data_IF_398175901545
#
_entry.id   IF_398175901545
#
_cell.length_a   1.000
_cell.length_b   1.000
_cell.length_c   1.000
_cell.angle_alpha   90.00
_cell.angle_beta   90.00
_cell.angle_gamma   90.00
#
_symmetry.space_group_name_H-M   'P 1'
#
loop_
_entity.id
_entity.type
_entity.pdbx_description
1 polymer ?
#
# COMPACT_ATOMS: atom_id res chain seq x y z
N UNK A 1 31.94 9.92 -5.36
CA UNK A 1 31.27 9.99 -3.73
C UNK A 1 30.59 9.06 -3.16
N UNK A 2 29.98 7.85 -3.34
CA UNK A 2 30.05 6.98 -2.34
C UNK A 2 30.67 6.29 -1.83
N UNK A 3 31.84 5.91 -2.90
CA UNK A 3 33.32 5.45 -1.95
C UNK A 3 33.77 6.35 -0.51
N UNK A 4 33.40 7.44 -0.52
CA UNK A 4 34.21 8.88 0.22
C UNK A 4 32.96 8.03 1.84
N UNK A 5 31.69 8.14 1.37
CA UNK A 5 30.88 7.79 2.94
C UNK A 5 31.61 6.79 3.44
N UNK A 6 32.00 5.84 2.88
CA UNK A 6 32.58 4.08 3.51
C UNK A 6 33.68 4.72 3.97
N UNK A 7 34.62 5.07 3.42
CA UNK A 7 35.79 5.25 3.95
C UNK A 7 36.23 6.42 5.55
N UNK A 8 35.26 6.34 5.89
CA UNK A 8 35.06 7.19 6.96
C UNK A 8 34.12 6.69 8.39
N UNK A 9 33.80 4.89 7.92
CA UNK A 9 33.66 4.03 8.58
C UNK A 9 34.88 3.57 9.79
N UNK A 10 35.04 4.12 11.36
CA UNK A 10 36.02 3.36 12.08
C UNK A 10 35.21 1.68 11.74
N UNK A 11 36.32 0.87 11.91
CA UNK A 11 36.13 -0.52 11.67
C UNK A 11 35.64 -1.05 13.01
N UNK A 12 35.01 -0.36 14.40
CA UNK A 12 34.82 -0.69 15.32
C UNK A 12 32.91 -0.72 16.14
N UNK A 13 32.19 -0.32 14.85
CA UNK A 13 30.91 0.07 15.72
C UNK A 13 30.01 -0.95 14.88
N UNK A 14 29.25 -2.41 15.67
CA UNK A 14 28.85 -3.13 15.40
C UNK A 14 27.29 -2.59 15.86
N UNK A 15 26.01 -2.33 14.98
CA UNK A 15 24.86 -2.57 15.47
C UNK A 15 24.56 -3.79 15.78
N UNK A 16 23.67 -3.99 16.74
CA UNK A 16 22.51 -5.11 16.93
C UNK A 16 21.70 -5.18 15.46
N UNK A 17 21.20 -3.68 14.85
CA UNK A 17 20.51 -4.17 13.93
C UNK A 17 20.68 -3.94 13.11
N UNK A 18 20.97 -4.09 11.77
CA UNK A 18 20.87 -3.60 10.51
C UNK A 18 19.57 -3.63 9.85
N UNK A 19 18.69 -2.35 9.11
CA UNK A 19 17.34 -1.99 9.02
C UNK A 19 17.62 -2.01 7.52
N UNK A 20 17.01 -2.79 6.42
CA UNK A 20 16.91 -2.76 5.42
C UNK A 20 15.13 -2.16 4.56
N UNK A 21 15.41 -0.99 4.40
CA UNK A 21 14.04 -0.51 4.61
C UNK A 21 13.66 1.09 5.00
N UNK A 22 13.68 2.15 5.26
CA UNK A 22 13.13 3.09 5.69
C UNK A 22 11.72 3.74 5.68
N UNK A 23 10.70 2.43 5.15
CA UNK A 23 9.36 2.57 4.89
C UNK A 23 8.84 2.21 6.66
N UNK A 24 7.43 2.07 6.13
CA UNK A 24 6.42 2.30 7.70
C UNK A 24 7.38 0.44 8.55
N UNK A 25 7.45 -0.26 8.04
CA UNK A 25 8.01 -1.67 8.48
C UNK A 25 9.03 -1.28 9.45
N UNK A 26 10.39 -0.82 8.44
CA UNK A 26 11.91 -0.37 8.61
C UNK A 26 11.42 0.75 10.25
N UNK A 27 11.26 1.43 9.78
CA UNK A 27 10.93 2.78 11.01
C UNK A 27 9.90 1.66 12.16
N UNK A 28 8.74 1.55 12.15
CA UNK A 28 8.26 0.89 13.56
C UNK A 28 8.89 -0.07 14.02
N UNK A 29 9.89 -1.22 13.22
CA UNK A 29 11.10 -1.66 14.32
C UNK A 29 11.98 -1.11 14.75
N UNK A 30 12.69 -0.57 14.52
CA UNK A 30 13.53 0.30 14.24
C UNK A 30 13.35 1.35 15.51
N UNK A 31 12.08 1.68 15.83
CA UNK A 31 11.85 2.42 16.90
C UNK A 31 11.22 1.59 18.56
N UNK A 32 10.70 0.62 17.87
CA UNK A 32 10.16 -0.63 19.02
C UNK A 32 12.22 -1.18 19.77
N UNK A 33 12.61 -1.85 18.71
CA UNK A 33 13.79 -1.91 19.55
C UNK A 33 15.06 -1.22 19.79
N UNK A 34 14.68 0.24 19.64
CA UNK A 34 15.95 1.34 19.85
C UNK A 34 15.28 2.08 21.36
N UNK A 35 14.22 1.74 21.32
CA UNK A 35 13.07 2.18 22.97
C UNK A 35 13.20 0.97 23.87
N UNK A 36 13.82 -0.41 23.16
CA UNK A 36 14.41 -1.59 24.47
C UNK A 36 15.56 -1.30 24.43
N UNK A 37 16.72 -0.47 23.93
CA UNK A 37 18.00 -0.55 24.32
C UNK A 37 19.11 -1.28 23.39
N UNK A 38 18.50 -1.37 22.09
CA UNK A 38 19.22 -2.07 21.00
C UNK A 38 19.68 -0.80 20.21
N UNK A 39 20.74 -0.78 19.68
CA UNK A 39 21.50 -0.13 18.17
C UNK A 39 20.95 -0.79 17.15
N UNK A 40 20.53 0.33 16.22
CA UNK A 40 19.91 0.02 14.98
C UNK A 40 20.53 1.05 13.76
N UNK A 41 21.34 0.72 12.50
CA UNK A 41 21.23 1.41 11.67
C UNK A 41 20.22 1.05 10.33
N UNK A 42 19.61 2.45 10.03
CA UNK A 42 18.63 2.07 8.76
C UNK A 42 19.54 2.71 7.48
N UNK A 43 19.02 2.06 6.19
CA UNK A 43 18.96 2.03 5.31
C UNK A 43 18.26 1.91 4.46
N UNK A 44 18.31 2.96 3.26
CA UNK A 44 17.31 2.70 2.30
C UNK A 44 18.24 3.20 0.82
N UNK A 45 17.46 2.00 -0.35
CA UNK A 45 18.22 2.52 -1.56
C UNK A 45 17.89 3.68 -1.84
N UNK A 46 16.44 4.46 -1.79
CA UNK A 46 15.52 5.62 -2.32
C UNK A 46 16.58 6.50 -1.64
N UNK A 47 16.96 7.78 -2.03
CA UNK A 47 16.98 9.25 -1.82
C UNK A 47 16.08 9.94 -0.88
N UNK A 48 15.28 9.20 0.02
CA UNK A 48 14.21 9.10 0.92
C UNK A 48 13.93 8.45 2.00
N UNK A 49 13.42 8.78 2.84
CA UNK A 49 12.70 7.60 4.05
C UNK A 49 10.91 7.94 3.68
N UNK A 50 10.13 7.24 3.91
CA UNK A 50 8.79 6.72 3.93
C UNK A 50 8.33 5.33 3.08
N UNK A 51 9.46 5.06 2.89
CA UNK A 51 8.81 4.25 1.17
C UNK A 51 8.06 4.46 0.48
N UNK A 52 6.93 3.66 0.26
CA UNK A 52 6.03 4.18 -0.68
C UNK A 52 5.08 4.71 0.21
N UNK A 53 4.81 5.25 1.60
CA UNK A 53 4.04 6.30 2.17
C UNK A 53 4.94 7.78 1.87
N UNK A 54 5.88 7.88 1.05
CA UNK A 54 6.49 9.38 0.95
C UNK A 54 5.79 10.20 0.68
N UNK A 55 5.66 11.55 1.07
CA UNK A 55 4.76 12.48 0.56
C UNK A 55 6.17 13.66 0.24
N UNK A 56 5.61 14.45 -0.84
CA UNK A 56 6.39 15.85 -0.88
C UNK A 56 5.71 16.91 -0.81
N UNK A 57 5.86 17.67 -0.32
CA UNK A 57 5.35 18.99 -1.03
C UNK A 57 5.59 19.66 -2.71
N UNK A 58 4.31 19.78 -2.86
CA UNK A 58 4.69 20.36 -3.90
C UNK A 58 3.33 21.59 -4.15
N UNK A 59 4.35 22.42 -4.08
CA UNK A 59 3.08 24.23 -4.58
C UNK A 59 2.18 24.33 -3.21
N UNK A 60 2.31 23.94 -1.86
CA UNK A 60 2.08 23.62 -0.95
C UNK A 60 1.12 22.41 -0.18
N UNK A 61 0.99 21.71 -1.27
CA UNK A 61 -0.23 20.45 -1.00
C UNK A 61 0.80 19.26 -0.97
N UNK A 62 0.68 18.30 -0.32
CA UNK A 62 1.29 17.27 0.25
C UNK A 62 1.23 16.25 -0.47
N UNK A 63 1.91 15.86 -1.75
CA UNK A 63 1.97 14.58 -2.64
C UNK A 63 2.54 13.52 -2.33
N UNK A 64 1.38 12.70 -2.58
CA UNK A 64 1.36 11.07 -2.52
C UNK A 64 2.01 10.61 -3.70
N UNK A 65 3.72 10.43 -3.52
CA UNK A 65 4.36 10.15 -4.53
C UNK A 65 4.24 8.86 -5.07
N UNK A 66 4.01 7.77 -4.18
CA UNK A 66 3.88 6.54 -4.97
C UNK A 66 2.01 5.74 -4.52
N UNK A 67 0.91 6.95 -5.09
CA UNK A 67 -0.14 6.45 -4.99
C UNK A 67 -0.75 7.35 -3.68
N UNK A 68 -2.28 7.01 -4.02
CA UNK A 68 -3.03 7.68 -2.44
C UNK A 68 -2.49 6.51 -1.19
N UNK A 69 -2.63 7.43 -0.15
CA UNK A 69 -2.20 6.53 1.30
C UNK A 69 -3.57 6.82 1.96
N UNK A 70 -4.22 6.21 2.62
CA UNK A 70 -5.35 6.76 3.34
C UNK A 70 -5.31 5.85 4.53
N UNK A 71 -5.00 6.57 5.40
CA UNK A 71 -4.98 5.42 7.30
C UNK A 71 -6.20 5.56 7.51
N UNK A 72 -5.96 3.79 7.80
CA UNK A 72 -7.56 2.94 8.29
C UNK A 72 -7.50 2.20 9.33
N UNK A 73 -7.99 1.96 10.48
CA UNK A 73 -7.56 0.52 11.15
C UNK A 73 -8.92 0.59 12.14
N UNK A 74 -9.48 -0.52 12.11
CA UNK A 74 -9.95 -0.70 13.83
C UNK A 74 -9.61 -1.19 14.86
N UNK A 75 -8.07 -1.27 14.91
CA UNK A 75 -7.25 -1.42 15.80
C UNK A 75 -6.83 0.11 16.74
N UNK A 76 -7.30 -0.07 18.11
CA UNK A 76 -7.20 0.96 18.93
C UNK A 76 -5.38 1.18 18.95
N UNK A 77 -4.71 0.13 18.95
CA UNK A 77 -3.60 -0.54 19.82
C UNK A 77 -2.88 0.62 18.57
N UNK A 78 -3.13 -0.18 16.96
CA UNK A 78 -2.22 0.71 16.41
C UNK A 78 -2.12 2.30 16.05
N UNK A 79 -4.11 2.50 15.97
CA UNK A 79 -4.73 4.03 15.82
C UNK A 79 -3.70 5.12 17.08
N UNK A 80 -3.44 4.27 18.89
CA UNK A 80 -2.71 5.02 19.16
C UNK A 80 -1.27 5.54 19.46
N UNK A 81 -0.65 3.78 18.14
CA UNK A 81 0.79 4.26 18.40
C UNK A 81 0.87 5.28 17.26
N UNK A 82 0.13 5.05 16.15
CA UNK A 82 1.03 6.42 15.01
C UNK A 82 0.26 7.61 15.12
N UNK A 83 -0.82 8.30 16.53
CA UNK A 83 -0.82 9.03 16.85
C UNK A 83 0.06 9.86 18.23
N UNK A 84 1.11 8.79 18.46
CA UNK A 84 2.04 9.49 19.13
C UNK A 84 3.20 10.15 18.10
N UNK A 85 3.17 9.97 16.81
CA UNK A 85 4.46 10.89 15.86
C UNK A 85 3.90 11.41 15.26
N UNK A 86 2.51 11.56 15.07
CA UNK A 86 1.99 12.71 14.10
C UNK A 86 0.30 12.58 14.31
N UNK A 87 -0.17 14.31 14.09
CA UNK A 87 -1.74 14.53 14.42
C UNK A 87 -2.50 13.98 13.24
N UNK A 88 -3.27 13.73 13.61
CA UNK A 88 -3.95 12.80 12.40
C UNK A 88 -5.85 14.29 11.85
N UNK A 89 -5.71 14.38 10.81
CA UNK A 89 -7.32 14.90 10.40
C UNK A 89 -8.08 13.93 10.48
N UNK A 90 -9.14 14.32 10.25
CA UNK A 90 -10.55 13.86 10.07
C UNK A 90 -10.93 13.22 8.51
N UNK A 91 -10.16 12.59 7.95
CA UNK A 91 -10.35 12.82 6.85
C UNK A 91 -11.42 11.51 6.56
N UNK A 92 -12.05 11.42 5.81
CA UNK A 92 -13.11 10.62 5.10
C UNK A 92 -12.90 9.74 3.86
N UNK A 93 -12.00 8.30 3.38
CA UNK A 93 -12.03 8.67 2.05
C UNK A 93 -13.33 8.55 0.93
N UNK A 94 -13.49 9.29 0.45
CA UNK A 94 -14.45 9.25 -0.70
C UNK A 94 -13.82 9.06 -2.22
N UNK A 95 -14.28 8.09 -3.25
CA UNK A 95 -14.04 8.08 -4.51
C UNK A 95 -15.34 8.15 -5.08
N UNK A 96 -15.13 8.11 -6.16
CA UNK A 96 -15.83 7.81 -7.49
C UNK A 96 -15.29 7.25 -8.83
N UNK A 97 -16.31 6.97 -9.81
CA UNK A 97 -16.05 6.23 -10.63
C UNK A 97 -16.51 6.86 -11.96
N UNK A 98 -15.70 6.87 -12.84
CA UNK A 98 -15.80 7.47 -14.33
C UNK A 98 -15.73 6.19 -15.36
N UNK A 99 -16.75 6.13 -15.58
CA UNK A 99 -17.67 5.30 -16.55
C UNK A 99 -18.04 6.12 -17.91
N UNK A 100 -17.68 5.96 -19.35
CA UNK A 100 -18.17 6.31 -20.36
C UNK A 100 -18.71 8.16 -20.13
N UNK A 101 -17.13 8.70 -19.49
CA UNK A 101 -17.68 10.20 -19.14
C UNK A 101 -18.68 10.42 -17.99
N UNK A 102 -18.84 9.59 -17.63
CA UNK A 102 -20.28 9.93 -16.21
C UNK A 102 -19.69 9.67 -15.40
N UNK A 103 -19.59 10.03 -14.22
CA UNK A 103 -19.04 10.33 -12.42
C UNK A 103 -20.24 9.11 -12.35
N UNK A 104 -20.34 8.23 -11.27
CA UNK A 104 -20.61 7.69 -10.22
C UNK A 104 -20.64 7.28 -8.97
N UNK A 105 -21.49 7.01 -7.79
CA UNK A 105 -20.76 7.46 -6.34
C UNK A 105 -20.34 5.65 -6.28
N UNK A 106 -19.62 5.90 -5.37
CA UNK A 106 -18.71 4.32 -5.43
C UNK A 106 -17.94 4.51 -4.01
N UNK A 107 -17.78 3.34 -3.15
CA UNK A 107 -18.22 1.91 -3.62
C UNK A 107 -20.06 1.84 -3.75
N UNK A 108 -20.41 0.69 -4.06
CA UNK A 108 -21.52 0.76 -4.74
C UNK A 108 -22.40 0.54 -3.50
N UNK A 109 -23.72 1.93 -3.44
CA UNK A 109 -24.18 2.37 -2.59
C UNK A 109 -25.66 2.93 -3.35
N UNK A 110 -26.69 3.01 -2.47
CA UNK A 110 -28.05 3.44 -2.99
C UNK A 110 -27.88 4.58 -3.93
N UNK A 111 -26.55 5.52 -4.00
CA UNK A 111 -27.05 7.09 -4.55
C UNK A 111 -26.66 5.79 -5.85
N UNK A 112 -25.95 5.22 -6.27
CA UNK A 112 -25.19 4.51 -7.12
C UNK A 112 -26.19 3.86 -8.05
N UNK A 113 -27.29 3.20 -7.45
CA UNK A 113 -28.07 2.45 -7.79
C UNK A 113 -29.16 3.74 -8.07
N UNK A 114 -29.71 4.74 -7.95
CA UNK A 114 -30.13 6.28 -7.70
C UNK A 114 -29.75 6.84 -9.37
N UNK A 115 -28.60 6.85 -9.73
CA UNK A 115 -27.68 6.78 -10.92
C UNK A 115 -27.94 6.32 -12.34
N UNK A 116 -27.82 4.49 -11.55
CA UNK A 116 -27.78 3.91 -13.16
C UNK A 116 -29.60 3.23 -13.32
N UNK A 117 -30.28 3.01 -11.91
CA UNK A 117 -31.26 2.53 -12.22
C UNK A 117 -32.71 3.30 -11.50
N UNK A 118 -32.83 4.49 -11.61
CA UNK A 118 -33.92 5.28 -10.97
C UNK A 118 -34.56 4.23 -9.42
N UNK A 119 -33.51 3.74 -9.08
CA UNK A 119 -34.14 3.19 -7.80
C UNK A 119 -33.91 3.96 -6.32
N UNK A 120 -34.98 4.10 -5.67
CA UNK A 120 -34.81 4.97 -4.37
C UNK A 120 -34.81 4.84 -3.15
N UNK A 121 -34.78 3.58 -2.90
CA UNK A 121 -35.06 2.74 -1.41
C UNK A 121 -33.96 2.04 -1.50
N UNK A 122 -33.68 1.54 -0.10
CA UNK A 122 -32.90 0.38 0.09
C UNK A 122 -33.32 -0.89 -0.08
N UNK A 123 -34.73 -1.15 -0.16
CA UNK A 123 -35.91 -2.42 -0.19
C UNK A 123 -35.36 -2.56 -1.78
N UNK A 124 -35.34 -1.74 -2.99
CA UNK A 124 -35.88 -1.63 -4.07
C UNK A 124 -34.47 -2.44 -4.44
N UNK A 125 -33.11 -1.44 -4.19
CA UNK A 125 -31.70 -2.08 -4.46
C UNK A 125 -31.61 -3.44 -4.08
N UNK A 126 -31.78 -3.70 -2.79
CA UNK A 126 -31.80 -5.37 -2.31
C UNK A 126 -32.58 -6.22 -3.33
N UNK A 127 -33.95 -5.73 -3.64
CA UNK A 127 -34.72 -6.84 -4.21
C UNK A 127 -33.74 -6.75 -5.81
N UNK A 128 -33.28 -5.65 -6.42
CA UNK A 128 -32.81 -5.57 -7.77
C UNK A 128 -31.12 -6.66 -7.51
N UNK A 129 -30.51 -6.36 -6.59
CA UNK A 129 -29.61 -7.17 -6.20
C UNK A 129 -30.12 -8.44 -6.29
N UNK A 130 -31.10 -9.05 -5.59
CA UNK A 130 -31.46 -10.20 -5.55
C UNK A 130 -31.80 -11.07 -7.24
N UNK A 131 -32.49 -10.08 -7.99
CA UNK A 131 -32.73 -10.48 -8.70
C UNK A 131 -31.58 -10.41 -10.23
N UNK A 132 -30.64 -10.11 -9.88
CA UNK A 132 -29.26 -9.92 -11.22
C UNK A 132 -28.25 -10.75 -10.39
N UNK A 133 -28.31 -11.47 -9.23
CA UNK A 133 -27.17 -12.21 -8.77
C UNK A 133 -26.88 -13.47 -9.45
N UNK A 134 -26.06 -14.07 -10.26
CA UNK A 134 -25.53 -14.86 -10.69
C UNK A 134 -24.98 -16.43 -9.94
N UNK A 135 -25.47 -17.21 -9.38
CA UNK A 135 -24.70 -18.28 -8.67
C UNK A 135 -23.84 -19.04 -9.60
N UNK A 136 -22.34 -18.99 -8.53
CA UNK A 136 -21.09 -20.12 -9.31
C UNK A 136 -20.65 -20.93 -7.81
N UNK A 137 -20.26 -22.26 -8.50
CA UNK A 137 -19.65 -22.79 -7.85
C UNK A 137 -18.48 -22.66 -7.77
N UNK A 138 -17.61 -21.86 -8.99
CA UNK A 138 -16.75 -21.23 -8.92
C UNK A 138 -15.66 -20.13 -7.66
N UNK A 139 -14.61 -20.81 -7.40
CA UNK A 139 -14.46 -19.80 -6.23
C UNK A 139 -13.09 -18.45 -7.28
N UNK A 140 -13.38 -17.95 -8.57
CA UNK A 140 -12.55 -16.84 -8.77
C UNK A 140 -13.44 -15.40 -8.65
N UNK A 141 -12.50 -14.67 -8.85
CA UNK A 141 -12.86 -12.93 -8.31
C UNK A 141 -14.18 -12.94 -9.27
N UNK A 142 -14.49 -13.07 -10.52
CA UNK A 142 -15.42 -12.92 -11.57
C UNK A 142 -16.67 -13.42 -11.33
N UNK A 143 -16.49 -14.80 -10.88
CA UNK A 143 -18.06 -16.17 -9.91
C UNK A 143 -18.02 -15.13 -8.93
N UNK A 144 -17.41 -14.85 -7.80
CA UNK A 144 -18.01 -14.12 -7.11
C UNK A 144 -18.80 -12.90 -7.08
N UNK A 145 -18.20 -12.01 -7.57
CA UNK A 145 -18.37 -10.56 -7.82
C UNK A 145 -20.19 -10.94 -8.78
N UNK A 146 -20.10 -11.61 -9.72
CA UNK A 146 -21.03 -11.81 -10.61
C UNK A 146 -22.19 -12.29 -9.65
N UNK A 147 -21.90 -13.49 -8.47
CA UNK A 147 -23.26 -13.53 -7.28
C UNK A 147 -23.46 -12.72 -6.30
N UNK A 148 -22.42 -11.68 -6.18
CA UNK A 148 -23.12 -10.46 -5.14
C UNK A 148 -23.52 -9.21 -5.80
N UNK A 149 -23.41 -9.02 -7.09
CA UNK A 149 -23.52 -7.25 -8.09
C UNK A 149 -24.18 -7.61 -9.18
N UNK A 150 -24.35 -8.79 -9.80
CA UNK A 150 -24.89 -9.55 -10.99
C UNK A 150 -23.85 -8.40 -11.74
N UNK A 151 -24.14 -8.83 -13.60
CA UNK A 151 -23.40 -8.39 -14.33
C UNK A 151 -23.18 -7.24 -14.98
N UNK A 152 -24.06 -6.32 -14.61
CA UNK A 152 -24.02 -5.09 -15.42
C UNK A 152 -23.16 -4.23 -14.14
N UNK A 153 -23.32 -3.86 -13.15
CA UNK A 153 -23.08 -3.53 -12.21
C UNK A 153 -21.12 -4.08 -12.36
N UNK A 154 -21.05 -5.55 -12.27
CA UNK A 154 -19.73 -6.01 -11.94
C UNK A 154 -19.23 -5.28 -13.68
N UNK A 155 -19.73 -5.57 -15.15
CA UNK A 155 -18.74 -4.85 -15.88
C UNK A 155 -18.88 -3.14 -15.87
N UNK A 156 -19.27 -2.82 -15.39
CA UNK A 156 -19.80 -1.01 -15.33
C UNK A 156 -18.69 -0.76 -14.28
N UNK A 157 -18.56 -1.30 -13.30
CA UNK A 157 -17.00 -0.79 -12.13
C UNK A 157 -16.59 -1.78 -12.12
N UNK A 158 -16.45 -2.98 -12.27
CA UNK A 158 -15.20 -3.72 -11.26
C UNK A 158 -14.36 -4.46 -12.47
N UNK A 159 -15.05 -5.10 -13.30
CA UNK A 159 -13.90 -5.72 -14.66
C UNK A 159 -13.33 -5.07 -14.83
N UNK A 160 -13.27 -4.24 -15.74
CA UNK A 160 -12.38 -3.58 -16.45
C UNK A 160 -10.92 -3.03 -15.63
N UNK A 161 -11.41 -2.18 -14.33
CA UNK A 161 -10.59 -1.60 -13.37
C UNK A 161 -9.66 -2.88 -12.87
N UNK A 162 -10.20 -4.10 -12.43
CA UNK A 162 -9.68 -5.33 -11.76
C UNK A 162 -8.84 -5.93 -12.80
N UNK A 163 -9.17 -5.93 -14.24
CA UNK A 163 -8.03 -6.87 -15.44
C UNK A 163 -6.75 -5.37 -15.67
N UNK A 164 -7.03 -4.59 -15.76
CA UNK A 164 -5.61 -3.55 -15.78
C UNK A 164 -5.17 -3.72 -14.45
N UNK A 165 -5.87 -3.50 -13.52
CA UNK A 165 -4.97 -3.51 -11.87
C UNK A 165 -4.04 -4.49 -11.72
N UNK A 166 -4.19 -5.82 -12.32
CA UNK A 166 -3.26 -7.14 -12.10
C UNK A 166 -3.30 -7.76 -13.53
N UNK A 167 -3.61 -7.16 -14.34
CA UNK A 167 -2.76 -7.31 -15.74
C UNK A 167 -3.38 -9.13 -16.25
N UNK A 168 -4.43 -9.21 -15.89
CA UNK A 168 -5.61 -10.26 -16.18
C UNK A 168 -6.43 -10.87 -16.31
N UNK A 169 -6.92 -11.81 -16.38
CA UNK A 169 -8.33 -12.28 -16.54
C UNK A 169 -8.93 -11.68 -15.41
N UNK A 170 -10.29 -11.92 -14.59
CA UNK A 170 -10.61 -11.78 -14.06
C UNK A 170 -11.14 -13.26 -13.15
N UNK A 171 -11.40 -13.97 -14.31
CA UNK A 171 -11.35 -15.28 -13.80
C UNK A 171 -10.34 -16.58 -13.48
N UNK A 172 -9.27 -15.45 -13.46
CA UNK A 172 -7.73 -15.89 -12.85
C UNK A 172 -7.10 -15.44 -11.53
N UNK A 173 -8.47 -14.25 -10.94
CA UNK A 173 -7.75 -14.09 -9.94
C UNK A 173 -8.59 -14.73 -8.78
N UNK A 174 -8.10 -14.31 -7.30
CA UNK A 174 -8.90 -14.94 -6.31
C UNK A 174 -9.84 -14.12 -6.06
N UNK A 175 -11.62 -14.70 -5.69
CA UNK A 175 -11.94 -14.04 -4.60
C UNK A 175 -12.01 -13.34 -3.51
N UNK A 176 -10.82 -13.67 -2.99
CA UNK A 176 -10.34 -12.66 -1.72
C UNK A 176 -10.26 -11.11 -2.13
N UNK A 177 -9.91 -10.42 -3.32
CA UNK A 177 -9.15 -9.29 -3.92
C UNK A 177 -10.84 -8.57 -3.94
N UNK A 178 -11.78 -9.09 -3.76
CA UNK A 178 -13.06 -7.68 -4.43
C UNK A 178 -14.15 -7.86 -2.68
N UNK A 179 -13.84 -8.77 -1.65
CA UNK A 179 -14.04 -8.81 -0.45
C UNK A 179 -13.37 -7.46 0.46
N UNK A 180 -12.73 -6.65 0.12
CA UNK A 180 -12.91 -5.86 0.75
C UNK A 180 -13.30 -4.61 0.57
N UNK A 181 -13.90 -4.23 -1.08
CA UNK A 181 -15.09 -3.18 -1.28
C UNK A 181 -16.49 -3.83 -0.91
N UNK A 182 -16.86 -2.78 -0.20
CA UNK A 182 -18.28 -3.02 0.43
C UNK A 182 -19.22 -2.88 -0.27
N UNK A 183 -20.48 -3.75 -0.44
CA UNK A 183 -22.13 -3.44 -1.21
C UNK A 183 -22.55 -3.00 -0.24
N UNK A 184 -23.58 -1.55 -0.57
CA UNK A 184 -24.51 -1.11 0.47
C UNK A 184 -25.62 -0.72 -0.58
N UNK A 185 -26.53 -0.67 0.24
CA UNK A 185 -28.20 -0.74 -0.36
C UNK A 185 -28.75 0.80 0.48
N UNK A 186 -27.81 1.51 1.25
CA UNK A 186 -27.99 2.63 1.95
C UNK A 186 -27.30 4.33 1.32
N UNK A 187 -27.81 5.15 1.50
CA UNK A 187 -26.69 6.20 1.19
C UNK A 187 -25.11 6.22 2.15
N UNK A 188 -24.08 5.82 1.35
CA UNK A 188 -22.99 5.84 2.59
C UNK A 188 -21.95 5.81 1.56
N UNK A 189 -21.09 6.52 1.11
CA UNK A 189 -19.96 6.50 -0.04
C UNK A 189 -18.33 6.60 0.71
N UNK A 190 -18.81 6.41 1.55
CA UNK A 190 -17.35 6.24 2.61
C UNK A 190 -16.52 4.79 2.03
N UNK A 191 -15.51 5.20 1.75
CA UNK A 191 -14.60 3.48 1.47
C UNK A 191 -14.32 2.93 2.14
N UNK A 192 -13.83 3.17 3.46
CA UNK A 192 -13.61 2.54 4.32
C UNK A 192 -14.57 2.47 5.36
N UNK A 193 -15.02 1.26 5.57
CA UNK A 193 -15.76 0.96 7.25
C UNK A 193 -15.07 1.23 8.28
N UNK A 194 -14.00 1.04 8.93
CA UNK A 194 -13.02 1.66 9.67
C UNK A 194 -13.30 2.66 10.39
N UNK A 195 -13.33 2.04 11.94
CA UNK A 195 -13.16 3.60 12.82
C UNK A 195 -12.83 4.52 13.15
N UNK A 196 -11.12 4.69 12.74
CA UNK A 196 -10.55 4.96 12.75
C UNK A 196 -9.74 5.14 11.37
N UNK A 197 -9.84 6.44 10.87
CA UNK A 197 -9.47 7.07 10.00
C UNK A 197 -8.72 8.61 9.58
N UNK A 198 -7.68 8.88 8.84
CA UNK A 198 -7.35 10.39 8.49
C UNK A 198 -5.94 10.03 7.99
N UNK A 199 -5.59 11.56 7.87
CA UNK A 199 -4.08 11.62 6.95
C UNK A 199 -3.20 12.50 8.12
N UNK A 200 -2.21 11.84 8.40
CA UNK A 200 -1.38 12.85 9.09
C UNK A 200 -1.07 14.36 8.63
N UNK A 201 -1.19 15.38 9.34
CA UNK A 201 -0.75 16.86 8.68
C UNK A 201 0.39 16.67 8.73
N UNK A 202 0.68 17.50 7.44
CA UNK A 202 2.38 17.54 7.01
C UNK A 202 2.63 16.32 6.24
N UNK A 203 1.72 15.51 6.66
CA UNK A 203 2.09 13.81 5.35
C UNK A 203 2.56 12.81 6.06
N UNK A 204 2.87 11.73 5.48
CA UNK A 204 3.32 10.77 5.99
C UNK A 204 4.98 10.94 6.33
N UNK A 205 5.83 11.54 5.56
CA UNK A 205 7.02 11.91 5.61
C UNK A 205 7.50 12.26 7.03
N UNK A 206 6.58 13.31 7.73
CA UNK A 206 6.57 13.98 8.70
C UNK A 206 6.57 12.97 9.81
N UNK A 207 5.16 11.98 10.03
CA UNK A 207 5.01 10.80 10.49
C UNK A 207 6.28 10.27 10.84
N UNK A 208 6.81 9.32 9.62
CA UNK A 208 7.90 8.40 9.41
C UNK A 208 9.19 9.29 10.15
N UNK A 209 9.40 10.36 9.79
CA UNK A 209 10.96 11.23 10.45
C UNK A 209 10.42 11.13 12.09
N UNK A 210 9.33 11.28 12.45
CA UNK A 210 9.56 11.45 13.81
C UNK A 210 9.03 10.01 14.53
N UNK A 211 8.54 9.35 14.03
CA UNK A 211 9.02 7.54 14.72
C UNK A 211 10.62 6.75 14.35
N UNK A 212 11.74 7.49 13.44
CA UNK A 212 13.08 7.31 13.58
C UNK A 212 13.72 8.68 14.02
N UNK A 213 13.25 9.52 14.76
CA UNK A 213 14.41 10.44 15.43
C UNK A 213 14.76 9.86 16.38
N UNK A 214 15.93 10.31 16.40
CA UNK A 214 17.48 9.91 17.19
C UNK A 214 18.26 8.73 16.74
N UNK A 215 17.24 7.73 15.48
CA UNK A 215 18.11 6.45 14.75
C UNK A 215 18.76 6.94 13.81
N UNK A 216 20.11 6.36 13.01
CA UNK A 216 20.85 6.79 12.48
C UNK A 216 20.30 6.07 11.06
N UNK A 217 20.16 6.88 10.29
CA UNK A 217 19.68 6.56 8.88
C UNK A 217 20.81 7.06 7.63
N UNK A 218 20.34 5.90 6.88
CA UNK A 218 21.42 6.45 5.41
C UNK A 218 20.39 6.04 3.87
N UNK A 219 20.55 7.34 3.81
CA UNK A 219 19.87 6.61 2.22
C UNK A 219 20.91 6.23 1.07
N UNK A 220 20.67 6.09 0.12
CA UNK A 220 21.23 5.94 -1.72
C UNK A 220 21.81 4.55 -1.39
N UNK A 221 22.00 3.87 -0.52
CA UNK A 221 22.32 2.11 -0.34
C UNK A 221 21.36 1.21 -0.61
N UNK A 222 21.78 0.48 -1.18
CA UNK A 222 21.13 -0.65 -2.24
C UNK A 222 22.22 -1.82 -1.22
N UNK A 223 21.33 -2.13 -0.91
CA UNK A 223 21.76 -3.39 0.47
C UNK A 223 22.35 -4.58 -0.85
N UNK A 224 21.25 -5.28 -1.35
CA UNK A 224 21.83 -6.21 -2.43
C UNK A 224 22.99 -5.80 -3.02
N UNK A 225 23.73 -4.78 -3.49
CA UNK A 225 24.75 -4.44 -4.37
C UNK A 225 25.58 -4.50 -3.48
N UNK A 226 25.66 -4.69 -2.07
CA UNK A 226 26.93 -4.31 -0.97
C UNK A 226 26.83 -5.07 -0.02
N UNK A 227 26.00 -6.17 0.03
CA UNK A 227 25.46 -7.24 1.24
C UNK A 227 26.69 -7.39 2.30
N UNK A 228 27.57 -7.98 1.00
CA UNK A 228 29.04 -8.95 2.19
C UNK A 228 29.56 -7.42 2.95
N UNK A 229 29.67 -6.51 2.83
CA UNK A 229 29.84 -5.56 3.81
C UNK A 229 28.86 -5.25 5.02
N UNK A 230 27.73 -4.91 4.16
CA UNK A 230 26.46 -4.30 5.15
C UNK A 230 26.23 -5.56 5.91
N UNK A 231 26.33 -6.58 5.80
CA UNK A 231 26.28 -7.78 6.76
C UNK A 231 26.87 -8.14 8.24
N UNK A 232 28.72 -7.21 7.75
CA UNK A 232 29.26 -7.16 8.77
C UNK A 232 28.94 -5.79 9.79
N UNK A 233 27.96 -5.83 9.79
CA UNK A 233 27.49 -3.97 10.45
C UNK A 233 27.04 -4.47 11.45
N UNK A 234 25.90 -5.75 11.36
CA UNK A 234 25.04 -5.85 12.69
C UNK A 234 24.91 -7.29 12.95
N UNK A 235 24.25 -7.23 13.70
CA UNK A 235 23.92 -9.26 14.33
C UNK A 235 23.01 -9.92 13.52
N UNK A 236 22.32 -8.78 13.28
CA UNK A 236 20.60 -9.55 12.77
C UNK A 236 20.22 -8.52 11.70
N UNK A 237 19.48 -8.83 10.42
CA UNK A 237 19.61 -8.20 9.52
C UNK A 237 17.92 -8.43 9.28
N UNK A 238 17.36 -6.63 9.43
CA UNK A 238 15.51 -6.65 8.39
C UNK A 238 15.53 -6.55 7.34
N UNK A 239 15.40 -7.22 6.55
CA UNK A 239 14.86 -6.90 5.39
C UNK A 239 13.74 -6.51 4.97
N UNK A 240 13.05 -5.83 3.99
CA UNK A 240 12.11 -5.01 3.87
C UNK A 240 12.20 -4.96 2.17
N UNK A 241 13.04 -5.60 1.57
CA UNK A 241 12.78 -5.62 0.48
C UNK A 241 11.82 -7.01 -0.47
N UNK A 242 11.72 -7.46 -1.99
CA UNK A 242 10.97 -8.94 -2.41
C UNK A 242 12.28 -9.86 -1.57
N UNK A 243 11.57 -10.65 -0.76
CA UNK A 243 12.39 -12.09 -0.26
C UNK A 243 13.44 -13.05 -1.54
N UNK A 244 12.20 -12.90 -2.44
CA UNK A 244 12.92 -13.78 -3.59
C UNK A 244 14.59 -12.71 -4.17
N UNK A 245 14.23 -11.73 -4.32
CA UNK A 245 15.52 -11.04 -4.61
C UNK A 245 16.58 -11.01 -3.21
N UNK A 246 16.12 -11.29 -2.11
CA UNK A 246 17.27 -11.30 -1.26
C UNK A 246 17.74 -12.65 -1.74
N UNK A 247 17.28 -13.84 -1.89
CA UNK A 247 17.84 -14.95 -2.19
C UNK A 247 18.40 -15.17 -3.76
N UNK A 248 18.64 -13.94 -4.24
CA UNK A 248 18.93 -13.86 -5.39
C UNK A 248 18.22 -15.14 -6.63
N UNK A 249 17.05 -14.89 -6.87
CA UNK A 249 15.57 -15.66 -7.19
C UNK A 249 15.90 -16.96 -7.57
N UNK A 250 16.65 -17.65 -6.63
CA UNK A 250 17.00 -19.19 -6.50
C UNK A 250 16.09 -20.38 -7.15
N UNK A 251 14.93 -20.05 -6.55
CA UNK A 251 14.05 -20.59 -6.85
C UNK A 251 13.27 -20.16 -8.14
N UNK A 252 13.23 -18.88 -9.24
CA UNK A 252 12.57 -18.13 -9.77
C UNK A 252 12.08 -16.74 -9.08
N UNK A 253 11.15 -16.28 -9.66
CA UNK A 253 11.11 -14.85 -9.53
C UNK A 253 9.41 -14.91 -9.07
N UNK A 254 9.12 -14.24 -7.88
CA UNK A 254 7.97 -14.10 -7.74
C UNK A 254 7.14 -13.33 -8.00
N UNK A 255 6.25 -12.93 -8.49
CA UNK A 255 4.74 -12.45 -9.27
C UNK A 255 4.70 -10.96 -8.90
N UNK A 256 4.66 -10.08 -9.13
CA UNK A 256 4.87 -8.80 -8.46
C UNK A 256 3.61 -7.64 -9.56
N UNK A 257 3.51 -6.95 -9.23
CA UNK A 257 2.69 -5.75 -10.13
C UNK A 257 3.40 -4.61 -9.48
N UNK A 258 3.90 -3.67 -11.07
CA UNK A 258 4.45 -2.29 -10.95
C UNK A 258 3.44 -1.30 -11.49
N UNK A 259 4.14 0.12 -10.99
CA UNK A 259 3.42 0.90 -11.48
C UNK A 259 3.87 2.14 -11.55
N UNK A 260 3.22 3.43 -12.16
CA UNK A 260 3.62 4.20 -13.03
C UNK A 260 2.97 5.30 -12.47
N UNK A 261 3.11 6.76 -12.33
CA UNK A 261 2.69 7.90 -11.94
C UNK A 261 3.03 9.21 -12.76
N UNK A 262 2.07 9.48 -12.94
CA UNK A 262 2.63 11.30 -13.62
C UNK A 262 1.68 11.88 -12.96
N UNK A 263 2.41 13.10 -12.40
CA UNK A 263 1.68 14.12 -11.38
C UNK A 263 1.80 15.87 -12.23
N UNK A 264 0.58 16.24 -12.35
CA UNK A 264 0.80 17.44 -13.10
C UNK A 264 0.00 18.69 -12.32
N UNK A 265 0.87 19.78 -12.11
CA UNK A 265 -0.18 20.78 -11.45
C UNK A 265 -0.70 21.49 -12.47
N UNK A 266 -1.74 21.64 -11.83
CA UNK A 266 -3.10 22.42 -12.57
C UNK A 266 -3.49 23.75 -12.11
N UNK A 267 -4.12 24.83 -12.84
CA UNK A 267 -4.25 25.92 -12.55
C UNK A 267 -5.62 26.27 -11.74
N UNK A 268 -6.38 25.21 -12.13
CA UNK A 268 -7.69 25.11 -11.27
C UNK A 268 -7.45 24.95 -9.52
N UNK A 269 -8.05 25.47 -9.18
CA UNK A 269 -8.11 25.28 -7.18
C UNK A 269 -8.59 23.54 -7.15
N UNK A 270 -9.48 23.24 -7.37
CA UNK A 270 -9.61 21.75 -7.78
C UNK A 270 -10.42 21.15 -9.05
N UNK A 271 -9.81 20.02 -9.72
CA UNK A 271 -10.10 19.50 -10.88
C UNK A 271 -11.08 18.30 -10.82
N UNK A 272 -11.49 17.85 -9.58
CA UNK A 272 -12.26 16.35 -9.12
C UNK A 272 -12.85 16.90 -8.17
N UNK A 273 -14.49 16.42 -8.09
CA UNK A 273 -14.74 16.52 -6.67
C UNK A 273 -14.31 16.00 -5.44
N UNK A 274 -13.70 14.54 -5.95
CA UNK A 274 -13.16 13.94 -4.63
C UNK A 274 -11.57 13.62 -5.10
N UNK A 275 -11.53 12.75 -3.70
CA UNK A 275 -10.01 12.59 -3.82
C UNK A 275 -9.11 11.55 -4.88
N UNK A 276 -10.06 10.73 -5.41
CA UNK A 276 -9.83 9.64 -6.41
C UNK A 276 -11.06 9.17 -7.12
N UNK A 277 -10.81 9.33 -8.60
CA UNK A 277 -11.58 9.19 -9.42
C UNK A 277 -11.18 7.89 -9.98
N UNK A 278 -11.88 6.68 -9.93
CA UNK A 278 -10.98 5.58 -10.58
C UNK A 278 -12.07 5.25 -11.99
N UNK A 279 -11.53 5.03 -13.13
CA UNK A 279 -11.53 4.61 -14.41
C UNK A 279 -11.59 3.33 -14.81
N UNK A 280 -13.02 2.95 -14.60
CA UNK A 280 -13.32 1.61 -15.04
C UNK A 280 -13.19 0.99 -16.21
N UNK A 281 -13.51 1.57 -18.10
CA UNK A 281 -13.51 1.14 -18.58
C UNK A 281 -11.80 0.65 -19.37
N UNK A 282 -11.96 -0.77 -19.91
CA UNK A 282 -10.47 -1.13 -20.40
C UNK A 282 -9.46 -0.19 -20.91
N UNK A 283 -10.27 0.36 -22.05
CA UNK A 283 -9.81 1.50 -22.74
C UNK A 283 -8.88 2.38 -22.11
N UNK A 284 -8.83 2.69 -20.97
CA UNK A 284 -8.64 3.76 -20.42
C UNK A 284 -7.31 3.27 -19.84
N UNK A 285 -6.13 3.96 -19.90
CA UNK A 285 -4.62 3.30 -19.94
C UNK A 285 -4.35 3.48 -18.24
N UNK A 286 -4.51 4.22 -17.08
CA UNK A 286 -4.97 4.36 -16.50
C UNK A 286 -5.91 3.62 -15.30
N UNK A 287 -5.56 3.44 -13.76
CA UNK A 287 -6.85 3.14 -12.94
C UNK A 287 -7.50 4.07 -12.57
N UNK A 288 -6.75 5.12 -12.06
CA UNK A 288 -7.23 6.17 -11.38
C UNK A 288 -6.34 7.70 -11.86
N UNK A 289 -7.37 8.92 -11.10
CA UNK A 289 -6.27 10.38 -10.78
C UNK A 289 -7.21 10.42 -9.40
N UNK A 290 -5.73 10.69 -8.86
CA UNK A 290 -6.17 11.50 -7.41
C UNK A 290 -5.31 12.90 -7.21
N UNK A 291 -6.29 13.45 -7.05
CA UNK A 291 -6.20 15.14 -5.99
C UNK A 291 -6.00 15.35 -4.94
N UNK A 292 -4.53 15.72 -4.76
CA UNK A 292 -3.65 15.25 -3.40
C UNK A 292 -4.34 16.52 -2.94
N UNK A 293 -4.80 17.49 -2.99
CA UNK A 293 -5.32 18.89 -1.91
C UNK A 293 -6.71 18.09 -0.96
N UNK A 294 -7.14 17.13 -1.99
CA UNK A 294 -8.61 17.39 -1.14
C UNK A 294 -8.02 15.87 0.65
N UNK A 295 -6.89 15.46 0.53
CA UNK A 295 -6.36 15.15 1.30
C UNK A 295 -6.21 16.06 3.10
N UNK A 296 -5.75 17.65 2.48
CA UNK A 296 -5.28 18.17 3.40
C UNK A 296 -6.32 19.22 3.49
N UNK A 297 -7.01 19.73 2.46
CA UNK A 297 -8.30 21.09 1.92
C UNK A 297 -7.23 22.11 2.68
N UNK A 298 -6.09 22.38 2.10
CA UNK A 298 -5.22 23.78 1.69
C UNK A 298 -5.64 24.66 1.13
N UNK A 299 -5.16 25.90 1.25
CA UNK A 299 -6.41 26.90 0.82
C UNK A 299 -5.08 27.30 -0.69
N UNK A 300 -5.31 26.64 -1.66
CA UNK A 300 -4.33 27.33 -2.58
C UNK A 300 -4.94 27.46 -3.81
N UNK A 301 -4.65 28.30 -4.74
CA UNK A 301 -5.44 28.78 -5.78
C UNK A 301 -4.99 27.74 -7.08
N UNK A 302 -4.31 26.52 -6.83
CA UNK A 302 -4.14 25.84 -7.83
C UNK A 302 -4.20 24.40 -7.32
N UNK A 303 -3.87 23.19 -8.20
CA UNK A 303 -3.97 21.92 -7.14
C UNK A 303 -3.35 21.08 -8.09
N UNK A 304 -2.80 19.65 -7.67
CA UNK A 304 -2.00 18.90 -7.79
C UNK A 304 -2.92 17.65 -8.31
N UNK A 305 -2.52 17.08 -9.31
CA UNK A 305 -3.33 15.62 -10.07
C UNK A 305 -2.44 14.62 -10.41
N UNK A 306 -2.46 13.20 -9.87
CA UNK A 306 -1.77 12.45 -10.29
C UNK A 306 -3.01 11.13 -11.27
N UNK A 307 -1.66 10.60 -11.93
CA UNK A 307 -2.46 9.75 -13.08
C UNK A 307 -1.68 8.40 -12.73
N UNK A 308 -2.58 7.16 -12.04
CA UNK A 308 -2.08 5.81 -11.62
C UNK A 308 -2.07 5.06 -12.81
N UNK A 309 -1.02 4.40 -13.27
CA UNK A 309 -0.95 3.43 -14.45
C UNK A 309 -0.74 2.24 -13.97
N UNK A 310 -1.00 1.00 -13.93
CA UNK A 310 -0.74 -0.62 -14.05
C UNK A 310 0.77 -0.47 -15.06
N UNK A 311 1.54 -1.50 -14.48
CA UNK A 311 2.58 -1.72 -14.96
C UNK A 311 2.87 -3.34 -14.77
N UNK A 312 3.09 -4.02 -15.44
CA UNK A 312 3.84 -5.50 -15.77
C UNK A 312 5.02 -5.29 -14.76
N UNK A 313 5.44 -6.48 -13.92
CA UNK A 313 6.72 -6.40 -13.43
C UNK A 313 7.82 -6.82 -13.99
N UNK A 314 8.96 -6.89 -13.98
CA UNK A 314 10.07 -7.95 -14.40
C UNK A 314 11.62 -7.45 -13.54
N UNK A 315 12.36 -7.90 -13.43
CA UNK A 315 13.15 -8.31 -12.75
C UNK A 315 13.91 -6.24 -13.10
N UNK A 316 14.35 -5.78 -12.08
CA UNK A 316 15.13 -4.76 -11.69
C UNK A 316 14.25 -3.74 -11.86
N UNK A 317 12.89 -3.90 -12.14
CA UNK A 317 11.41 -2.76 -12.14
C UNK A 317 11.19 -2.69 -10.25
N UNK A 318 10.64 -1.45 -9.85
CA UNK A 318 9.88 -1.45 -8.50
C UNK A 318 8.89 -2.43 -8.72
N UNK A 319 8.73 -3.70 -7.66
CA UNK A 319 7.58 -4.12 -7.32
C UNK A 319 7.06 -3.24 -5.89
N UNK A 320 5.34 -3.18 -6.38
CA UNK A 320 4.66 -2.50 -5.59
C UNK A 320 3.85 -3.56 -4.94
N UNK A 321 3.00 -4.47 -5.47
CA UNK A 321 2.29 -5.24 -4.64
C UNK A 321 2.43 -6.89 -5.18
N UNK A 322 2.70 -7.86 -4.14
CA UNK A 322 2.85 -9.41 -4.98
C UNK A 322 1.32 -9.63 -5.33
N UNK A 323 1.49 -10.89 -6.24
CA UNK A 323 0.48 -11.80 -6.86
C UNK A 323 -0.05 -12.76 -6.24
N UNK A 324 -0.86 -13.27 -5.64
CA UNK A 324 -1.40 -13.79 -4.50
C UNK A 324 -1.90 -15.38 -5.55
N UNK A 325 -1.79 -15.78 -6.37
CA UNK A 325 -2.26 -16.61 -6.83
C UNK A 325 -1.76 -17.95 -6.73
N UNK A 326 -1.91 -19.22 -6.99
CA UNK A 326 -1.69 -20.61 -6.47
C UNK A 326 -0.40 -20.80 -6.95
N UNK A 327 0.57 -20.52 -8.15
CA UNK A 327 1.81 -20.70 -8.57
C UNK A 327 2.85 -20.14 -7.48
N UNK A 328 2.36 -18.20 -7.55
CA UNK A 328 3.40 -17.85 -6.71
C UNK A 328 3.38 -18.56 -4.60
N UNK A 329 1.95 -18.72 -4.65
CA UNK A 329 1.67 -19.52 -2.94
C UNK A 329 2.78 -20.44 -3.07
N UNK A 330 2.72 -21.29 -3.67
CA UNK A 330 3.69 -22.84 -3.54
C UNK A 330 5.42 -22.41 -4.16
N UNK A 331 5.65 -21.65 -4.94
CA UNK A 331 7.05 -20.98 -5.18
C UNK A 331 7.23 -20.14 -3.67
N UNK A 332 6.38 -19.39 -3.08
CA UNK A 332 6.60 -18.48 -1.61
C UNK A 332 7.27 -19.77 -0.51
N UNK A 333 6.16 -20.71 -0.53
CA UNK A 333 6.80 -21.88 0.55
C UNK A 333 8.26 -22.24 0.20
N UNK A 334 8.72 -22.22 -0.56
CA UNK A 334 9.85 -22.62 -1.35
C UNK A 334 10.89 -21.43 -0.31
N UNK A 335 10.98 -20.14 -0.60
CA UNK A 335 11.64 -19.17 -0.50
C UNK A 335 11.45 -18.93 1.47
N UNK A 336 9.92 -19.03 1.90
CA UNK A 336 9.70 -19.15 3.51
C UNK A 336 10.57 -20.44 4.36
N UNK A 337 10.74 -22.03 3.79
CA UNK A 337 11.39 -22.49 4.10
C UNK A 337 12.83 -22.54 4.32
N UNK A 338 13.82 -21.47 3.36
CA UNK A 338 14.80 -20.98 3.52
C UNK A 338 14.96 -19.62 4.18
N UNK A 339 13.88 -19.08 4.53
CA UNK A 339 13.99 -17.93 5.39
C UNK A 339 14.05 -18.36 7.15
N UNK A 340 13.29 -19.74 7.02
CA UNK A 340 13.15 -20.42 8.93
C UNK A 340 14.72 -20.74 8.69
N UNK A 341 15.42 -21.36 8.30
CA UNK A 341 16.79 -21.31 8.34
C UNK A 341 17.67 -20.71 8.95
N UNK A 342 17.69 -19.14 8.23
CA UNK A 342 18.21 -18.02 8.53
C UNK A 342 17.63 -17.07 9.53
N UNK A 343 18.47 -17.67 10.46
CA UNK A 343 18.07 -17.29 12.06
C UNK A 343 18.80 -16.04 12.43
N UNK A 344 19.45 -15.46 11.76
CA UNK A 344 20.06 -13.93 11.43
C UNK A 344 18.96 -12.77 10.39
N UNK A 345 18.11 -12.74 10.01
CA UNK A 345 17.61 -12.31 8.86
C UNK A 345 15.88 -12.01 9.63
N UNK A 346 15.11 -11.24 9.57
CA UNK A 346 13.63 -11.01 9.97
C UNK A 346 13.45 -10.59 8.38
N UNK A 347 12.47 -11.22 8.07
CA UNK A 347 11.87 -10.65 6.99
C UNK A 347 10.74 -9.71 7.68
N UNK A 348 10.24 -8.87 6.40
CA UNK A 348 9.05 -7.64 7.14
C UNK A 348 8.35 -7.00 5.73
N UNK A 349 6.92 -6.37 6.41
CA UNK A 349 7.07 -5.68 5.19
C UNK A 349 6.12 -6.75 4.00
N UNK A 350 5.36 -5.82 3.03
CA UNK A 350 4.49 -5.95 2.12
C UNK A 350 5.35 -7.13 0.89
N UNK A 351 6.84 -6.57 0.62
CA UNK A 351 7.67 -7.33 -0.19
C UNK A 351 8.34 -8.42 0.57
N UNK A 352 9.00 -8.28 1.90
CA UNK A 352 9.57 -9.38 2.58
C UNK A 352 8.60 -10.45 2.73
N UNK A 353 7.46 -10.43 3.41
CA UNK A 353 6.64 -11.23 3.73
C UNK A 353 5.72 -12.00 2.38
N UNK A 354 5.65 -11.34 1.53
CA UNK A 354 4.61 -11.45 0.26
C UNK A 354 3.17 -11.21 0.57
N UNK A 355 2.71 -10.17 1.19
CA UNK A 355 1.49 -9.74 1.44
C UNK A 355 0.78 -8.69 0.91
N UNK A 356 -0.17 -8.66 0.32
CA UNK A 356 -0.84 -7.32 0.17
C UNK A 356 -1.55 -7.01 1.45
N UNK A 357 -0.56 -5.47 2.14
CA UNK A 357 -0.91 -5.08 3.17
C UNK A 357 -1.19 -3.83 2.99
N UNK A 358 -2.16 -3.57 3.69
CA UNK A 358 -1.92 -2.03 4.05
C UNK A 358 -1.59 -1.28 5.15
N UNK A 359 -1.62 -0.02 5.24
CA UNK A 359 -0.61 0.10 6.48
C UNK A 359 -0.65 0.04 7.64
N UNK A 360 -1.61 -0.03 8.21
CA UNK A 360 -2.04 -0.68 9.57
C UNK A 360 -1.56 -2.06 9.59
N UNK A 361 -1.69 -2.95 8.44
CA UNK A 361 -0.94 -4.11 8.84
C UNK A 361 0.66 -4.58 8.84
N UNK A 362 1.33 -3.53 8.25
CA UNK A 362 2.35 -3.64 7.77
C UNK A 362 2.84 -3.27 9.32
N UNK A 363 2.54 -2.20 9.94
CA UNK A 363 2.58 -1.68 11.44
C UNK A 363 2.75 -2.52 12.41
N UNK A 364 1.32 -3.59 12.25
CA UNK A 364 0.88 -4.41 12.97
C UNK A 364 2.02 -5.51 13.08
N UNK A 365 2.44 -5.52 12.09
CA UNK A 365 3.49 -7.26 11.73
C UNK A 365 4.85 -6.29 12.19
N UNK A 366 5.22 -4.94 11.82
CA UNK A 366 6.49 -4.62 12.93
C UNK A 366 6.28 -4.71 14.31
N UNK A 367 5.15 -4.15 14.62
CA UNK A 367 4.92 -4.42 16.59
C UNK A 367 5.12 -5.76 16.72
N UNK A 368 4.73 -6.65 16.26
CA UNK A 368 4.35 -8.17 16.46
C UNK A 368 5.58 -8.47 16.66
N UNK A 369 6.25 -7.78 15.23
CA UNK A 369 7.91 -9.15 15.02
C UNK A 369 9.05 -8.24 16.26
N UNK A 370 8.86 -7.28 16.22
CA UNK A 370 10.00 -6.27 17.30
C UNK A 370 9.73 -6.78 18.40
N UNK A 371 8.50 -7.00 19.25
CA UNK A 371 8.23 -7.33 20.35
C UNK A 371 8.56 -8.97 20.53
N UNK A 372 8.14 -10.26 19.56
CA UNK A 372 8.66 -11.27 19.67
C UNK A 372 10.13 -11.52 20.03
N UNK A 373 11.15 -10.59 18.92
CA UNK A 373 11.97 -10.24 19.39
C UNK A 373 12.72 -9.90 20.94
N UNK A 374 12.34 -9.18 20.94
CA UNK A 374 12.68 -8.76 22.39
C UNK A 374 12.27 -9.38 23.55
N UNK A 375 11.13 -9.89 23.54
CA UNK A 375 10.36 -10.85 24.25
C UNK A 375 11.56 -12.55 24.69
N UNK A 376 12.36 -12.56 23.54
CA UNK A 376 13.18 -13.91 23.38
C UNK A 376 14.46 -13.66 23.61
N UNK A 377 14.96 -12.43 24.00
CA UNK A 377 16.34 -11.76 24.06
C UNK A 377 16.53 -10.81 25.21
N UNK A 378 15.50 -10.99 25.95
CA UNK A 378 15.18 -10.58 27.78
C UNK A 378 15.06 -11.77 28.52
#
# INVERSE_FOLDING_TARGET
>A
AIESTFAAMSETQSYDFLIVGAGLFGAVFARQVTDAGYTCLVIDKRDHIAGNTYTKEVEGIQVHQYGAHIFHTNDKTIWDYVNRFATFNNYRHKVQVNYKDQLYSFPINLETFEQLYDIQTSQEAKEHLASVQIKSNRNDFESWALSQIGPDLYNTFVKGYTEKQWGRSAKELPSSILKRIPVRTEKNDDYFNDVYQGIPIGGYTIMVKNILKGIEVRLGINYLHQRDKLDELARTVVFTGPIDAFYNYRFGALGYRSLRFESEVKPEAYVQEKAVVNYSEAEVPYTRIIEHKHFDKVNTAHSVVTKEYPKDWSKGKEPYYPINDAANKELLKRYKALSNQNKNVIFGGRLGEYKYYDMHQVIGSALAKSARFIEMNS
#
